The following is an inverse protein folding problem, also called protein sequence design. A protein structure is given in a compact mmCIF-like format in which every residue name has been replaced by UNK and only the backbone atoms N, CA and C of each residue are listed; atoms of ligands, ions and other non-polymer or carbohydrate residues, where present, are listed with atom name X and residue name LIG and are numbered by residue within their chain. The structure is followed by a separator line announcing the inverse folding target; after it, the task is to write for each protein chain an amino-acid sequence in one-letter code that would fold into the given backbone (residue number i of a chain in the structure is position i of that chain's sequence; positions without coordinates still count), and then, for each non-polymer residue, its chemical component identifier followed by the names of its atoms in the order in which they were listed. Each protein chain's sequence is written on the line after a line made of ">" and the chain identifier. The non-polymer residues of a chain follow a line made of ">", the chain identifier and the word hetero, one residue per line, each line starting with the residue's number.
data_IF_345714103177
#
_entry.id   IF_345714103177
#
_cell.length_a   1.000
_cell.length_b   1.000
_cell.length_c   1.000
_cell.angle_alpha   90.00
_cell.angle_beta   90.00
_cell.angle_gamma   90.00
#
_symmetry.space_group_name_H-M   'P 1'
#
loop_
_entity.id
_entity.type
_entity.pdbx_description
1 polymer ?
#
# COMPACT_ATOMS: atom_id res chain seq x y z
N UNK A 1 -25.92 11.33 -15.53
CA UNK A 1 -24.42 10.57 -14.87
C UNK A 1 -24.14 10.17 -13.48
N UNK A 2 -24.90 9.62 -13.13
CA UNK A 2 -24.80 8.91 -11.47
C UNK A 2 -25.17 7.26 -11.64
N UNK A 3 -24.02 6.53 -12.50
CA UNK A 3 -24.35 5.50 -12.41
C UNK A 3 -22.62 4.96 -12.27
N UNK A 4 -22.16 4.88 -11.13
CA UNK A 4 -21.01 4.28 -10.99
C UNK A 4 -20.44 3.72 -9.60
N UNK A 5 -21.75 3.78 -8.58
CA UNK A 5 -22.17 3.20 -7.41
C UNK A 5 -22.22 1.61 -7.46
N UNK A 6 -23.02 1.36 -8.57
CA UNK A 6 -23.40 -0.20 -8.54
C UNK A 6 -22.44 -1.43 -8.45
N UNK A 7 -20.99 -1.01 -8.85
CA UNK A 7 -19.59 -1.93 -9.18
C UNK A 7 -19.41 -2.13 -7.84
N UNK A 8 -19.27 -1.45 -6.58
CA UNK A 8 -18.88 -1.30 -5.39
C UNK A 8 -20.03 -2.09 -4.68
N UNK A 9 -21.24 -2.01 -4.71
CA UNK A 9 -22.39 -2.51 -4.33
C UNK A 9 -22.70 -3.86 -5.19
N UNK A 10 -22.03 -4.56 -6.05
CA UNK A 10 -22.26 -6.00 -6.75
C UNK A 10 -20.98 -6.71 -5.98
N UNK A 11 -19.93 -5.84 -6.02
CA UNK A 11 -18.52 -6.84 -5.71
C UNK A 11 -19.06 -7.38 -3.75
N UNK A 12 -19.18 -6.12 -3.20
CA UNK A 12 -20.15 -6.96 -1.72
C UNK A 12 -21.24 -7.41 -1.76
N UNK A 13 -22.21 -7.95 -2.74
CA UNK A 13 -23.45 -8.55 -3.19
C UNK A 13 -23.35 -10.25 -2.98
N UNK A 14 -21.74 -10.25 -3.73
CA UNK A 14 -21.42 -12.16 -4.00
C UNK A 14 -20.57 -12.50 -2.55
N UNK A 15 -20.46 -11.75 -1.80
CA UNK A 15 -19.61 -11.78 -0.32
C UNK A 15 -20.20 -12.95 0.58
N UNK A 16 -20.56 -14.27 0.00
CA UNK A 16 -20.71 -15.54 1.08
C UNK A 16 -19.43 -15.62 1.67
N UNK A 17 -18.38 -14.92 1.94
CA UNK A 17 -17.12 -15.38 2.15
C UNK A 17 -15.99 -14.09 1.79
N UNK A 18 -16.80 -13.03 2.41
CA UNK A 18 -15.75 -11.97 1.43
C UNK A 18 -14.62 -11.02 2.71
N UNK A 19 -14.18 -12.24 3.70
CA UNK A 19 -12.72 -12.11 4.82
C UNK A 19 -12.03 -12.91 4.45
N UNK A 20 -12.10 -13.71 3.16
CA UNK A 20 -10.58 -14.43 2.24
C UNK A 20 -10.09 -13.35 1.15
N UNK A 21 -11.22 -12.69 0.29
CA UNK A 21 -11.06 -11.40 -1.08
C UNK A 21 -9.98 -10.84 -0.35
N UNK A 22 -10.85 -9.82 0.75
CA UNK A 22 -9.60 -8.66 0.89
C UNK A 22 -7.85 -8.82 1.26
N UNK A 23 -8.14 -10.17 1.95
CA UNK A 23 -6.55 -10.32 3.05
C UNK A 23 -5.71 -10.91 1.68
N UNK A 24 -6.48 -11.74 0.81
CA UNK A 24 -5.65 -12.49 -0.28
C UNK A 24 -5.46 -11.18 -1.64
N UNK A 25 -6.12 -10.03 -1.55
CA UNK A 25 -5.67 -9.18 -2.19
C UNK A 25 -4.34 -8.80 -1.90
N UNK A 26 -4.56 -8.38 -0.50
CA UNK A 26 -3.74 -6.99 0.40
C UNK A 26 -1.96 -8.10 -0.19
N UNK A 27 -1.64 -9.43 0.43
CA UNK A 27 -0.55 -10.25 0.24
C UNK A 27 -0.32 -10.36 -0.42
N UNK A 28 -0.91 -10.40 -1.88
CA UNK A 28 -1.00 -10.55 -3.51
C UNK A 28 0.03 -9.03 -3.42
N UNK A 29 -1.02 -7.71 -3.36
CA UNK A 29 -0.50 -6.18 -3.65
C UNK A 29 1.15 -6.06 -3.26
N UNK A 30 1.23 -6.65 -2.10
CA UNK A 30 2.56 -6.48 -0.89
C UNK A 30 3.44 -7.53 -1.33
N UNK A 31 3.04 -8.79 -2.01
CA UNK A 31 4.83 -9.57 -2.49
C UNK A 31 4.72 -8.64 -3.60
N UNK A 32 3.88 -8.43 -4.92
CA UNK A 32 4.69 -7.65 -5.74
C UNK A 32 5.13 -6.31 -5.58
N UNK A 33 4.92 -5.66 -4.89
CA UNK A 33 4.98 -4.21 -4.73
C UNK A 33 6.69 -4.33 -3.36
N UNK A 34 6.69 -5.62 -3.18
CA UNK A 34 8.11 -6.18 -2.57
C UNK A 34 9.22 -6.43 -3.70
N UNK A 35 8.79 -7.24 -4.65
CA UNK A 35 9.54 -7.53 -5.91
C UNK A 35 10.31 -6.43 -6.65
N UNK A 36 9.01 -5.72 -6.59
CA UNK A 36 9.46 -4.08 -7.24
C UNK A 36 10.37 -2.90 -6.71
N UNK A 37 10.68 -3.52 -5.23
CA UNK A 37 10.91 -2.85 -4.48
C UNK A 37 12.40 -3.47 -4.51
N UNK A 38 12.64 -4.90 -4.66
CA UNK A 38 13.96 -5.31 -4.56
C UNK A 38 14.65 -4.89 -5.73
N UNK A 39 13.81 -5.08 -7.47
CA UNK A 39 14.32 -4.32 -8.25
C UNK A 39 15.12 -2.97 -7.63
N UNK A 40 14.10 -2.12 -7.95
CA UNK A 40 14.65 -0.59 -7.35
C UNK A 40 15.76 -0.42 -6.46
N UNK A 41 16.08 -1.59 -5.23
CA UNK A 41 17.10 -1.50 -4.56
C UNK A 41 18.58 -2.12 -5.22
N UNK A 42 18.48 -3.23 -6.62
CA UNK A 42 19.05 -3.83 -6.89
C UNK A 42 19.57 -2.45 -8.05
N UNK A 43 18.40 -2.22 -9.39
CA UNK A 43 19.08 -0.70 -9.84
C UNK A 43 19.93 0.27 -9.53
N UNK A 44 19.49 0.63 -7.88
CA UNK A 44 19.88 2.03 -7.52
C UNK A 44 21.44 1.36 -6.96
N UNK A 45 21.85 -0.10 -6.57
CA UNK A 45 23.24 -0.18 -6.58
C UNK A 45 24.01 -0.63 -7.23
N UNK A 46 23.72 -0.81 -8.79
CA UNK A 46 24.55 -1.78 -9.77
C UNK A 46 24.19 -0.58 -10.94
N UNK A 47 22.93 0.04 -11.18
CA UNK A 47 22.55 0.86 -12.10
C UNK A 47 23.30 2.67 -12.10
N UNK A 48 23.41 2.98 -10.72
CA UNK A 48 23.37 3.97 -10.21
C UNK A 48 22.67 5.12 -11.24
N UNK A 49 21.00 4.39 -11.30
CA UNK A 49 20.79 5.71 -12.09
C UNK A 49 19.20 6.28 -11.05
N UNK A 50 19.70 7.36 -10.96
CA UNK A 50 18.28 7.64 -9.48
C UNK A 50 17.27 7.61 -10.03
N UNK A 51 16.73 8.02 -11.27
CA UNK A 51 15.95 8.38 -12.17
C UNK A 51 15.02 7.29 -12.17
N UNK A 52 15.41 6.29 -12.66
CA UNK A 52 15.18 4.79 -12.48
C UNK A 52 14.47 4.37 -11.62
N UNK A 53 15.07 4.15 -10.10
CA UNK A 53 15.20 3.81 -9.18
C UNK A 53 13.90 4.81 -8.79
N UNK A 54 13.53 6.03 -8.69
CA UNK A 54 12.76 6.41 -8.36
C UNK A 54 11.03 6.40 -8.93
N UNK A 55 11.45 6.01 -10.39
CA UNK A 55 9.92 5.54 -10.97
C UNK A 55 9.73 4.44 -10.44
N UNK A 56 10.27 3.36 -10.45
CA UNK A 56 10.40 2.31 -9.38
C UNK A 56 9.32 2.06 -7.82
N UNK A 57 10.23 3.20 -7.24
CA UNK A 57 9.29 3.41 -6.06
C UNK A 57 8.48 3.85 -6.15
N UNK A 58 7.90 4.85 -7.47
CA UNK A 58 6.36 5.52 -7.45
C UNK A 58 5.56 4.53 -8.13
N UNK A 59 6.43 3.17 -8.66
CA UNK A 59 5.39 1.86 -8.94
C UNK A 59 4.79 1.00 -7.62
N UNK A 60 5.98 0.87 -6.98
CA UNK A 60 5.64 0.45 -5.91
C UNK A 60 4.74 1.18 -4.91
N UNK A 61 4.34 2.50 -5.01
CA UNK A 61 3.55 3.26 -4.10
C UNK A 61 1.88 2.93 -5.22
N UNK A 62 2.11 3.35 -6.19
CA UNK A 62 0.92 2.71 -7.23
C UNK A 62 0.32 0.85 -7.04
N UNK A 63 1.06 0.43 -7.05
CA UNK A 63 0.91 -1.13 -7.08
C UNK A 63 0.82 -1.41 -5.83
N UNK A 64 0.57 -0.93 -4.29
CA UNK A 64 -0.05 -0.96 -3.17
C UNK A 64 -1.38 -0.32 -2.80
N UNK A 65 -1.72 0.37 -3.63
CA UNK A 65 -3.34 1.37 -3.95
C UNK A 65 -3.94 0.66 -5.09
N UNK A 66 -3.50 -0.17 -6.29
CA UNK A 66 -3.87 -0.30 -7.40
C UNK A 66 -5.11 -1.64 -7.05
N UNK A 67 -6.40 -1.26 -7.37
CA UNK A 67 -7.16 -2.75 -6.89
C UNK A 67 -7.00 -3.89 -7.89
N UNK A 68 -6.89 -4.78 -8.06
CA UNK A 68 -6.90 -6.01 -8.38
C UNK A 68 -8.05 -6.07 -9.80
N UNK A 69 -7.55 -6.01 -11.12
CA UNK A 69 -7.88 -6.25 -12.30
C UNK A 69 -8.24 -7.14 -13.07
N UNK A 70 -7.12 -8.17 -12.82
CA UNK A 70 -7.25 -9.35 -13.86
C UNK A 70 -6.15 -10.60 -12.80
N UNK A 71 -7.05 -11.88 -12.56
CA UNK A 71 -6.33 -12.77 -11.62
C UNK A 71 -5.67 -13.59 -12.92
N UNK A 72 -4.51 -13.87 -12.70
CA UNK A 72 -3.24 -14.77 -13.24
C UNK A 72 -3.06 -16.25 -12.44
N UNK A 73 -4.06 -17.40 -12.49
CA UNK A 73 -3.94 -18.40 -11.92
C UNK A 73 -2.66 -19.29 -12.16
N UNK A 74 -1.45 -19.43 -10.86
CA UNK A 74 -0.65 -19.79 -10.99
C UNK A 74 -0.94 -21.10 -10.20
N UNK A 75 -0.84 -21.82 -10.74
CA UNK A 75 -0.60 -23.68 -10.44
C UNK A 75 1.01 -24.19 -9.67
N UNK A 76 0.22 -24.31 -8.34
CA UNK A 76 1.26 -24.69 -7.83
C UNK A 76 1.26 -25.98 -7.41
N UNK A 77 1.79 -27.31 -8.05
CA UNK A 77 1.75 -28.35 -8.02
C UNK A 77 1.67 -28.58 -6.32
N UNK A 78 0.46 -29.11 -5.65
CA UNK A 78 0.71 -29.40 -4.42
C UNK A 78 1.48 -30.52 -3.65
N UNK A 79 1.85 -31.27 -4.66
CA UNK A 79 2.60 -32.48 -4.63
C UNK A 79 3.92 -32.08 -3.98
N UNK A 80 4.77 -30.98 -4.06
CA UNK A 80 6.11 -30.11 -4.12
C UNK A 80 5.89 -30.26 -2.30
N UNK A 81 4.89 -29.95 -1.80
CA UNK A 81 4.64 -29.47 -0.62
C UNK A 81 4.56 -30.10 0.52
N UNK A 82 4.38 -31.88 -0.24
CA UNK A 82 3.19 -32.67 0.82
C UNK A 82 4.09 -33.86 1.31
N UNK A 83 5.46 -33.39 1.95
CA UNK A 83 5.64 -34.22 2.95
C UNK A 83 5.64 -33.80 4.35
N UNK A 84 5.56 -32.31 4.40
CA UNK A 84 6.04 -31.99 5.96
C UNK A 84 4.35 -31.10 6.83
N UNK A 85 3.22 -30.99 5.48
CA UNK A 85 2.40 -30.49 6.29
C UNK A 85 1.18 -31.34 6.63
N UNK A 86 1.38 -32.53 6.39
CA UNK A 86 0.55 -33.93 6.75
C UNK A 86 0.84 -34.66 7.41
N UNK A 87 2.28 -34.70 8.10
CA UNK A 87 2.57 -34.86 9.62
C UNK A 87 2.36 -33.74 10.88
N UNK A 88 1.92 -32.61 10.27
CA UNK A 88 1.60 -31.97 11.38
C UNK A 88 0.00 -32.14 11.52
N UNK A 89 -0.78 -32.03 10.39
CA UNK A 89 -2.19 -32.41 10.57
C UNK A 89 -2.60 -33.20 11.14
N UNK A 90 -2.45 -34.92 10.72
CA UNK A 90 -2.85 -35.90 11.38
C UNK A 90 -1.89 -36.64 12.61
N UNK A 91 -1.63 -35.72 13.82
CA UNK A 91 -1.21 -36.09 14.71
C UNK A 91 -2.36 -35.09 15.72
N UNK A 92 -3.46 -34.39 15.29
CA UNK A 92 -4.60 -34.07 15.97
C UNK A 92 -5.14 -34.39 15.85
N UNK A 93 -5.62 -35.61 15.03
CA UNK A 93 -6.93 -36.21 14.41
C UNK A 93 -7.10 -37.87 14.89
N UNK A 94 -6.09 -37.96 15.53
CA UNK A 94 -6.56 -39.47 16.21
C UNK A 94 -7.26 -39.48 17.76
N UNK A 95 -7.20 -39.01 18.60
CA UNK A 95 -7.69 -38.59 19.74
C UNK A 95 -9.02 -38.44 20.34
N UNK A 96 -10.05 -37.87 19.46
CA UNK A 96 -10.84 -37.46 19.82
C UNK A 96 -12.67 -38.15 19.64
N UNK A 97 -12.38 -39.34 18.54
CA UNK A 97 -13.96 -39.29 18.04
C UNK A 97 -14.74 -40.69 19.04
N UNK A 98 -13.66 -41.73 20.00
CA UNK A 98 -14.46 -42.68 20.98
C UNK A 98 -14.86 -42.30 22.22
N UNK A 99 -14.23 -41.16 22.56
CA UNK A 99 -14.58 -40.89 24.15
C UNK A 99 -15.98 -39.85 24.14
N UNK A 100 -16.09 -39.12 23.29
CA UNK A 100 -17.36 -38.30 22.80
C UNK A 100 -18.63 -39.03 23.21
N UNK A 101 -18.68 -40.16 22.31
CA UNK A 101 -19.85 -41.03 22.23
C UNK A 101 -20.08 -41.52 23.24
N UNK A 102 -19.13 -41.69 24.42
CA UNK A 102 -19.49 -42.70 25.69
C UNK A 102 -19.90 -41.68 26.72
N UNK A 103 -19.49 -40.02 26.63
CA UNK A 103 -19.84 -39.62 27.64
C UNK A 103 -21.14 -38.90 27.58
N UNK A 104 -21.64 -39.05 26.26
CA UNK A 104 -22.80 -38.35 25.71
C UNK A 104 -24.11 -39.38 25.65
N UNK A 105 -23.78 -40.37 25.82
CA UNK A 105 -24.86 -41.77 26.17
C UNK A 105 -24.90 -41.71 27.93
N UNK A 106 -24.03 -41.49 28.63
CA UNK A 106 -24.05 -41.23 29.86
C UNK A 106 -24.69 -39.87 30.89
N UNK A 107 -25.04 -39.07 30.17
CA UNK A 107 -24.95 -37.61 30.03
C UNK A 107 -26.49 -37.81 29.95
N UNK A 108 -27.65 -38.42 28.49
CA UNK A 108 -28.56 -38.76 28.14
C UNK A 108 -29.52 -39.49 29.07
N UNK A 109 -28.58 -40.40 30.00
CA UNK A 109 -29.10 -41.39 30.76
C UNK A 109 -29.62 -40.77 32.51
N UNK A 110 -28.67 -39.71 32.58
CA UNK A 110 -28.79 -39.24 34.22
C UNK A 110 -29.98 -38.07 34.35
N UNK A 111 -30.51 -37.61 33.21
CA UNK A 111 -31.76 -36.78 33.44
C UNK A 111 -32.21 -35.38 32.66
N UNK A 112 -33.17 -35.89 32.04
CA UNK A 112 -34.03 -34.80 31.28
C UNK A 112 -34.20 -33.71 32.51
N UNK A 113 -33.97 -32.39 32.39
CA UNK A 113 -34.58 -31.30 32.69
C UNK A 113 -33.55 -30.03 31.45
N UNK A 114 -34.94 -29.30 31.15
CA UNK A 114 -35.28 -28.08 30.49
C UNK A 114 -34.01 -27.77 29.57
N UNK A 115 -34.74 -27.68 28.84
CA UNK A 115 -34.36 -26.47 27.35
C UNK A 115 -33.92 -25.22 28.24
N UNK A 116 -31.90 -24.47 28.03
CA UNK A 116 -32.44 -23.29 28.03
C UNK A 116 -32.72 -22.59 26.78
N UNK A 117 -33.92 -22.52 26.20
CA UNK A 117 -34.48 -21.35 25.35
C UNK A 117 -34.34 -19.94 26.27
N UNK A 118 -33.83 -19.06 26.27
CA UNK A 118 -33.26 -17.87 27.09
C UNK A 118 -32.68 -17.36 28.10
N UNK A 119 -31.88 -16.70 27.27
CA UNK A 119 -30.86 -15.61 28.48
C UNK A 119 -29.16 -15.96 27.91
N UNK A 120 -28.89 -16.26 26.83
CA UNK A 120 -28.00 -16.15 26.43
C UNK A 120 -28.07 -14.60 25.62
N UNK A 121 -28.01 -13.88 26.72
CA UNK A 121 -27.54 -12.15 26.49
C UNK A 121 -26.58 -12.06 24.98
N UNK A 122 -26.60 -11.79 23.99
CA UNK A 122 -26.13 -11.92 22.93
C UNK A 122 -25.48 -10.92 23.04
N UNK A 123 -24.05 -11.21 23.47
CA UNK A 123 -23.05 -9.86 23.47
C UNK A 123 -22.32 -9.61 21.90
N UNK A 124 -23.50 -9.13 21.74
CA UNK A 124 -22.67 -7.89 20.38
C UNK A 124 -21.35 -7.47 20.24
N UNK A 125 -21.09 -8.08 20.45
CA UNK A 125 -19.31 -8.17 20.17
C UNK A 125 -19.24 -7.71 18.61
N UNK A 126 -18.38 -6.51 18.66
CA UNK A 126 -18.14 -6.04 17.47
C UNK A 126 -18.07 -6.79 16.84
N UNK A 127 -17.86 -7.62 15.44
CA UNK A 127 -17.13 -8.44 14.48
C UNK A 127 -15.80 -7.96 14.55
N UNK A 128 -14.94 -8.79 14.79
CA UNK A 128 -13.36 -7.85 14.39
C UNK A 128 -13.14 -7.19 13.20
N UNK A 129 -13.72 -7.54 12.35
CA UNK A 129 -13.36 -6.48 10.90
C UNK A 129 -14.13 -5.16 10.90
N UNK A 130 -14.99 -4.82 11.67
CA UNK A 130 -15.58 -3.73 11.93
C UNK A 130 -15.27 -2.57 12.73
N UNK A 131 -14.24 -3.96 13.97
CA UNK A 131 -13.48 -2.61 14.91
C UNK A 131 -12.20 -2.29 14.34
N UNK A 132 -11.94 -2.82 13.34
CA UNK A 132 -10.81 -2.94 12.43
C UNK A 132 -10.68 -1.80 11.17
N UNK A 133 -12.14 -2.02 10.84
CA UNK A 133 -12.12 -0.88 9.54
C UNK A 133 -12.48 0.43 10.45
N UNK A 134 -13.22 0.61 11.92
CA UNK A 134 -13.39 1.70 12.60
C UNK A 134 -12.02 2.47 12.95
N UNK A 135 -11.18 1.00 13.41
CA UNK A 135 -9.46 1.75 13.59
C UNK A 135 -8.64 1.91 12.53
N UNK A 136 -9.00 1.73 11.27
CA UNK A 136 -8.53 2.07 10.15
C UNK A 136 -8.68 3.45 9.05
N UNK A 137 -10.27 3.79 9.62
CA UNK A 137 -10.94 5.02 9.36
C UNK A 137 -10.49 6.19 10.21
N UNK A 138 -10.29 6.12 11.01
CA UNK A 138 -10.16 7.16 12.56
C UNK A 138 -8.48 7.23 12.49
N UNK A 139 -7.59 5.85 12.16
CA UNK A 139 -6.35 6.38 10.95
C UNK A 139 -5.77 7.16 9.96
N UNK A 140 -6.97 6.83 9.11
CA UNK A 140 -6.76 7.66 8.03
C UNK A 140 -7.26 9.49 7.91
N UNK A 141 -8.56 9.59 8.88
CA UNK A 141 -9.12 10.57 9.39
C UNK A 141 -8.03 11.43 10.39
N UNK A 142 -7.11 11.13 11.04
CA UNK A 142 -6.28 11.52 11.50
C UNK A 142 -4.98 12.16 10.61
N UNK A 143 -4.59 11.14 10.03
CA UNK A 143 -3.51 11.45 9.02
C UNK A 143 -4.00 12.23 7.94
N UNK A 144 -5.15 12.52 6.91
CA UNK A 144 -6.08 13.63 6.52
C UNK A 144 -5.48 14.82 7.32
N UNK A 145 -5.65 15.02 8.42
CA UNK A 145 -5.59 16.34 9.12
C UNK A 145 -4.69 16.52 9.63
N UNK A 146 -3.60 15.72 10.31
CA UNK A 146 -2.52 16.07 10.36
C UNK A 146 -1.88 17.23 8.77
N UNK A 147 -2.03 16.07 7.62
CA UNK A 147 -1.48 16.76 6.57
C UNK A 147 -2.13 18.27 5.83
N UNK A 148 -3.18 17.98 5.85
CA UNK A 148 -3.99 19.43 5.71
C UNK A 148 -3.50 20.76 6.73
N UNK A 149 -3.00 20.38 7.94
CA UNK A 149 -3.09 21.45 8.36
C UNK A 149 -1.14 21.79 8.37
N UNK A 150 -0.37 20.94 7.96
CA UNK A 150 0.71 20.79 7.46
C UNK A 150 0.67 21.82 6.29
N UNK A 151 0.16 21.35 5.73
CA UNK A 151 -0.51 22.33 4.04
C UNK A 151 -0.70 23.59 4.37
N UNK A 152 -1.42 23.63 4.92
CA UNK A 152 -2.40 25.18 6.13
C UNK A 152 -0.68 25.59 6.48
N UNK A 153 -0.64 25.17 7.04
CA UNK A 153 0.44 25.88 7.89
C UNK A 153 1.55 26.78 6.76
N UNK A 154 1.72 25.78 5.86
CA UNK A 154 3.11 26.07 5.12
C UNK A 154 2.46 27.54 3.95
N UNK A 155 1.08 27.10 3.49
CA UNK A 155 0.84 28.25 2.63
C UNK A 155 0.58 29.41 3.35
N UNK A 156 -0.15 28.96 4.70
CA UNK A 156 -0.56 30.60 5.42
C UNK A 156 0.94 31.48 5.67
N UNK A 157 2.08 30.85 5.92
CA UNK A 157 3.38 31.76 5.92
C UNK A 157 4.22 31.73 4.46
N UNK A 158 3.52 31.59 3.61
CA UNK A 158 3.84 32.63 1.95
C UNK A 158 2.54 32.87 1.72
N UNK A 159 1.47 33.16 2.73
CA UNK A 159 0.36 34.26 2.06
C UNK A 159 0.74 35.56 2.46
N UNK A 160 1.07 35.14 3.84
CA UNK A 160 1.20 36.67 4.49
C UNK A 160 3.05 36.80 4.87
N UNK A 161 3.87 36.51 4.57
CA UNK A 161 4.99 37.01 4.73
C UNK A 161 5.35 36.76 3.04
N UNK A 162 5.10 36.20 2.22
CA UNK A 162 5.65 35.77 0.57
C UNK A 162 5.52 37.13 -0.10
N UNK A 163 6.29 37.40 -0.77
CA UNK A 163 6.18 38.86 -1.69
C UNK A 163 7.12 37.97 -3.20
N UNK A 164 5.74 37.98 -4.46
CA UNK A 164 6.64 37.91 -5.59
C UNK A 164 7.88 38.47 -5.95
N UNK A 165 9.02 38.02 -6.28
CA UNK A 165 9.81 38.82 -7.21
C UNK A 165 9.96 38.47 -8.36
N UNK A 166 10.06 39.95 -9.14
CA UNK A 166 10.17 39.98 -10.16
C UNK A 166 12.15 39.95 -10.93
N UNK A 167 12.59 40.05 -10.33
CA UNK A 167 14.07 40.01 -10.94
C UNK A 167 14.66 38.27 -10.56
N UNK A 168 14.42 37.76 -9.51
CA UNK A 168 14.25 36.32 -9.15
C UNK A 168 13.64 35.38 -10.55
N UNK A 169 12.50 35.95 -10.70
CA UNK A 169 11.65 35.20 -11.86
C UNK A 169 12.30 35.04 -12.82
N UNK A 170 12.74 36.47 -13.34
CA UNK A 170 13.65 36.77 -14.75
C UNK A 170 15.11 36.21 -14.61
N UNK A 171 15.59 35.91 -14.01
CA UNK A 171 16.56 35.02 -13.45
C UNK A 171 16.12 33.63 -13.36
N UNK A 172 15.31 33.20 -13.50
CA UNK A 172 14.73 31.97 -13.77
C UNK A 172 14.23 31.56 -14.95
N UNK A 173 13.59 32.24 -15.76
CA UNK A 173 13.58 32.30 -17.01
C UNK A 173 15.09 32.36 -18.09
N UNK A 174 15.50 33.10 -17.58
CA UNK A 174 17.36 32.99 -18.49
C UNK A 174 17.33 31.17 -18.48
N UNK A 175 17.34 30.64 -17.34
CA UNK A 175 17.65 29.33 -17.19
C UNK A 175 16.58 28.62 -18.02
N UNK A 176 15.48 28.72 -18.74
CA UNK A 176 15.05 27.79 -19.30
C UNK A 176 14.36 28.70 -20.54
N UNK A 177 14.85 28.98 -21.30
CA UNK A 177 14.55 30.05 -22.63
C UNK A 177 13.65 28.72 -23.52
N UNK A 178 12.45 29.93 -23.82
CA UNK A 178 11.70 29.27 -24.91
C UNK A 178 10.63 28.69 -24.12
N UNK A 179 10.24 28.92 -22.47
CA UNK A 179 9.01 28.22 -22.19
C UNK A 179 8.70 29.20 -20.74
N UNK A 180 8.74 30.41 -20.88
CA UNK A 180 8.64 31.71 -20.20
C UNK A 180 7.31 31.27 -19.54
N UNK A 181 6.07 31.73 -20.51
CA UNK A 181 4.78 31.51 -19.96
C UNK A 181 4.11 30.08 -18.75
N UNK A 182 4.97 29.20 -19.13
CA UNK A 182 4.71 27.79 -18.23
C UNK A 182 5.54 27.54 -17.33
N UNK A 183 6.88 28.81 -17.04
CA UNK A 183 7.52 28.90 -15.72
C UNK A 183 6.62 29.01 -14.16
N UNK A 184 7.12 28.60 -12.91
CA UNK A 184 6.83 28.77 -12.08
C UNK A 184 7.00 30.27 -11.70
N UNK A 185 6.27 31.13 -11.26
CA UNK A 185 6.73 32.39 -10.53
C UNK A 185 7.46 32.43 -8.80
N UNK A 186 8.93 32.64 -8.74
CA UNK A 186 9.62 32.82 -7.92
C UNK A 186 8.99 33.77 -6.46
N UNK A 187 9.06 33.42 -5.32
CA UNK A 187 8.64 34.62 -3.83
C UNK A 187 9.67 34.25 -3.07
N UNK A 188 9.68 35.35 -2.09
CA UNK A 188 10.56 35.67 -1.43
C UNK A 188 9.90 35.99 -0.59
N UNK A 189 10.11 34.66 0.87
CA UNK A 189 9.78 34.87 1.95
C UNK A 189 10.53 35.25 2.97
N UNK A 190 9.69 36.32 4.03
CA UNK A 190 10.57 36.84 4.93
C UNK A 190 10.12 35.79 6.38
N UNK A 191 11.17 34.60 6.51
CA UNK A 191 11.21 33.73 7.14
C UNK A 191 12.13 32.62 6.77
N UNK A 192 12.96 32.02 7.55
CA UNK A 192 14.06 30.59 8.09
C UNK A 192 13.38 29.61 7.61
N UNK A 193 13.60 29.48 6.32
CA UNK A 193 12.58 28.01 5.73
C UNK A 193 13.87 27.55 4.28
N UNK A 194 13.88 26.55 4.38
CA UNK A 194 14.69 25.81 2.61
C UNK A 194 14.11 26.24 1.34
N UNK A 195 14.67 27.26 0.79
CA UNK A 195 13.83 26.80 -0.65
C UNK A 195 13.36 25.36 -0.69
N UNK A 196 11.91 25.72 -1.41
CA UNK A 196 11.27 25.08 -1.71
C UNK A 196 10.19 25.09 -2.83
N UNK A 197 9.79 23.91 -3.98
CA UNK A 197 8.82 24.10 -4.87
C UNK A 197 7.17 24.37 -4.43
N UNK A 198 6.59 24.98 -3.94
CA UNK A 198 5.32 24.76 -3.23
C UNK A 198 4.15 24.58 -4.65
N UNK A 199 3.38 23.34 -4.71
CA UNK A 199 2.61 23.09 -5.15
C UNK A 199 1.05 22.71 -4.40
N UNK A 200 -0.03 23.85 -4.65
CA UNK A 200 -1.27 23.40 -4.14
C UNK A 200 -1.63 21.81 -4.37
N UNK A 201 -2.01 21.27 -3.29
CA UNK A 201 -2.72 20.00 -3.25
C UNK A 201 -3.74 19.61 -4.38
N UNK A 202 -4.17 20.43 -4.65
CA UNK A 202 -5.80 20.10 -5.64
C UNK A 202 -5.21 21.34 -6.48
N UNK A 203 -4.62 21.48 -7.82
CA UNK A 203 -4.62 22.81 -8.75
C UNK A 203 -5.22 22.52 -9.68
N UNK A 204 -6.49 22.46 -8.87
CA UNK A 204 -8.27 22.42 -9.69
C UNK A 204 -9.14 23.20 -9.00
N UNK A 205 -8.54 23.90 -8.12
CA UNK A 205 -9.13 24.86 -7.36
C UNK A 205 -8.24 26.34 -7.38
N UNK A 206 -7.27 26.43 -8.75
CA UNK A 206 -6.97 27.43 -8.81
C UNK A 206 -5.53 28.09 -8.37
N UNK A 207 -4.96 26.76 -7.53
CA UNK A 207 -3.63 27.28 -7.08
C UNK A 207 -2.33 27.24 -8.13
N UNK A 208 -1.63 28.07 -8.01
CA UNK A 208 -0.20 28.26 -9.14
C UNK A 208 0.84 27.29 -8.17
N UNK A 209 1.52 26.88 -9.58
CA UNK A 209 2.93 26.23 -8.57
C UNK A 209 3.59 27.56 -8.48
N UNK A 210 4.17 27.59 -7.08
CA UNK A 210 5.57 28.95 -7.06
C UNK A 210 6.70 28.01 -6.32
N UNK A 211 8.09 28.57 -6.86
CA UNK A 211 9.10 28.82 -6.23
C UNK A 211 9.40 29.43 -5.04
N UNK A 212 9.26 29.16 -3.89
CA UNK A 212 9.81 29.89 -2.51
C UNK A 212 11.06 29.95 -2.07
N UNK A 213 11.94 31.02 -2.35
CA UNK A 213 13.18 31.33 -1.76
C UNK A 213 13.22 32.23 -0.09
N UNK A 214 13.88 31.73 1.18
CA UNK A 214 14.06 32.87 1.98
C UNK A 214 14.37 33.93 1.87
N UNK A 215 14.05 35.07 1.86
CA UNK A 215 14.58 36.57 1.62
C UNK A 215 15.88 36.49 2.51
N UNK A 216 16.34 36.57 3.20
CA UNK A 216 17.54 36.80 4.27
C UNK A 216 18.58 35.67 3.24
N UNK A 217 18.44 34.46 2.74
CA UNK A 217 19.46 33.54 2.41
C UNK A 217 19.51 34.07 0.76
N UNK A 218 18.29 34.93 -0.03
CA UNK A 218 18.42 35.31 -1.23
C UNK A 218 18.96 36.53 -1.21
N UNK A 219 19.44 37.49 -0.63
CA UNK A 219 20.71 38.06 -0.23
C UNK A 219 21.75 37.79 -0.06
N UNK A 220 22.11 37.17 0.96
CA UNK A 220 23.39 36.47 0.89
C UNK A 220 24.43 35.87 -0.33
N UNK A 221 23.21 35.05 -1.45
CA UNK A 221 23.72 34.45 -2.25
C UNK A 221 24.19 35.38 -3.63
N UNK A 222 25.26 34.60 -4.24
CA UNK A 222 25.56 35.52 -5.61
C UNK A 222 24.48 35.34 -7.12
N UNK A 223 24.68 36.04 -7.68
CA UNK A 223 24.09 35.22 -9.15
C UNK A 223 24.39 34.05 -9.91
N UNK A 224 26.06 33.40 -9.06
CA UNK A 224 25.92 32.15 -9.93
C UNK A 224 25.44 31.05 -8.70
N UNK A 225 25.46 31.19 -7.25
CA UNK A 225 24.84 30.42 -6.64
C UNK A 225 23.38 30.68 -6.49
N UNK A 226 22.37 31.69 -6.90
CA UNK A 226 21.04 31.90 -7.07
C UNK A 226 20.77 31.09 -8.38
N UNK A 227 21.42 31.01 -9.16
CA UNK A 227 21.44 30.49 -10.57
C UNK A 227 21.55 28.78 -10.19
N UNK A 228 22.57 28.31 -9.36
CA UNK A 228 22.40 26.84 -9.19
C UNK A 228 21.21 26.22 -7.97
N UNK A 229 20.70 27.29 -7.80
CA UNK A 229 19.29 26.52 -6.68
C UNK A 229 18.22 26.86 -7.26
N UNK A 230 18.25 27.79 -7.97
CA UNK A 230 16.96 27.95 -9.31
C UNK A 230 16.82 26.77 -10.18
N UNK A 231 17.97 26.52 -10.59
CA UNK A 231 18.17 24.92 -11.22
C UNK A 231 17.89 23.78 -10.40
N UNK A 232 17.91 23.25 -8.98
CA UNK A 232 17.56 22.34 -8.51
C UNK A 232 16.00 22.52 -8.55
N UNK A 233 15.81 23.76 -7.99
CA UNK A 233 14.07 23.90 -7.83
C UNK A 233 13.40 23.98 -8.92
N UNK A 234 13.86 24.27 -10.13
CA UNK A 234 13.70 23.87 -11.73
C UNK A 234 13.15 22.60 -12.04
N UNK A 235 14.14 21.79 -11.19
CA UNK A 235 14.27 20.24 -11.79
C UNK A 235 13.01 19.49 -11.24
N UNK A 236 12.76 20.05 -9.82
CA UNK A 236 11.91 19.58 -9.55
C UNK A 236 10.77 20.09 -9.79
N UNK A 237 10.20 20.85 -10.30
CA UNK A 237 8.73 21.80 -11.37
C UNK A 237 8.95 20.24 -12.52
N UNK A 238 9.79 20.68 -13.26
CA UNK A 238 9.94 20.00 -14.68
C UNK A 238 9.80 18.57 -14.40
N UNK A 239 9.84 17.80 -13.11
CA UNK A 239 9.94 16.37 -13.16
C UNK A 239 7.91 16.12 -12.39
N UNK A 240 7.80 17.19 -12.30
CA UNK A 240 6.52 17.35 -11.56
C UNK A 240 6.56 16.49 -10.35
N UNK A 241 7.46 16.61 -9.70
CA UNK A 241 7.16 16.20 -8.02
C UNK A 241 6.05 16.07 -7.29
N UNK A 242 5.20 17.66 -7.89
CA UNK A 242 3.82 17.49 -6.92
C UNK A 242 2.92 16.33 -7.60
N UNK A 243 2.75 15.27 -8.74
CA UNK A 243 2.15 14.40 -8.91
C UNK A 243 2.87 13.44 -7.73
N UNK A 244 4.14 13.29 -7.48
CA UNK A 244 4.04 11.95 -7.26
C UNK A 244 3.92 12.41 -5.42
N UNK A 245 3.99 13.85 -5.10
CA UNK A 245 3.73 13.72 -4.19
C UNK A 245 2.28 13.62 -3.53
N UNK A 246 1.19 13.43 -4.53
CA UNK A 246 -0.32 13.36 -4.29
C UNK A 246 -0.28 11.80 -4.32
N UNK A 247 0.35 11.24 -5.27
CA UNK A 247 0.60 9.63 -4.88
C UNK A 247 1.12 9.15 -3.51
N UNK A 248 2.11 9.85 -3.20
CA UNK A 248 2.19 9.70 -1.66
C UNK A 248 1.28 9.76 -0.41
N UNK A 249 0.91 10.82 -0.49
CA UNK A 249 0.10 11.55 0.39
C UNK A 249 -0.90 10.63 0.34
N UNK A 250 -1.98 10.19 -0.80
CA UNK A 250 -2.90 9.35 -1.04
C UNK A 250 -2.51 7.96 -0.16
N UNK A 251 -1.09 7.67 -1.18
CA UNK A 251 -0.81 6.73 -0.29
C UNK A 251 -0.51 6.14 1.22
N UNK A 252 0.09 6.99 1.56
CA UNK A 252 0.16 7.40 2.95
C UNK A 252 -0.70 7.07 4.19
N UNK A 253 -2.02 7.97 3.58
CA UNK A 253 -3.05 8.25 4.44
C UNK A 253 -3.78 6.87 4.61
N UNK A 254 -4.24 6.48 3.65
CA UNK A 254 -4.72 5.29 3.42
C UNK A 254 -3.83 3.93 3.90
N UNK A 255 -2.75 3.85 3.69
CA UNK A 255 -1.65 2.99 4.49
C UNK A 255 -0.74 3.12 5.24
N UNK A 256 -1.02 4.08 6.25
CA UNK A 256 -0.25 4.25 7.15
C UNK A 256 0.33 3.93 8.50
N UNK A 257 0.13 2.53 8.18
CA UNK A 257 0.52 1.22 9.08
C UNK A 257 1.49 0.37 8.36
N UNK A 258 0.94 0.39 7.16
CA UNK A 258 2.16 -0.32 6.03
C UNK A 258 3.95 0.43 6.01
N UNK A 259 4.51 -0.97 6.51
CA UNK A 259 6.01 -0.44 5.92
C UNK A 259 6.81 0.02 5.50
N UNK A 260 6.03 -0.58 4.18
CA UNK A 260 7.25 -0.60 2.53
C UNK A 260 6.42 0.73 2.00
N UNK A 261 5.47 2.04 2.51
CA UNK A 261 5.08 3.05 2.09
C UNK A 261 5.88 4.06 2.81
N UNK A 262 6.20 3.87 4.20
CA UNK A 262 7.59 4.63 5.10
C UNK A 262 8.79 4.76 3.89
N UNK A 263 9.33 3.37 3.41
CA UNK A 263 10.57 2.84 2.84
C UNK A 263 10.37 3.64 1.83
N UNK A 264 8.83 3.48 1.24
CA UNK A 264 9.53 4.44 -0.18
C UNK A 264 8.82 5.56 -0.64
N UNK A 265 8.20 6.00 0.20
CA UNK A 265 8.53 7.96 0.89
C UNK A 265 10.11 7.82 0.62
N UNK A 266 10.65 7.72 1.79
CA UNK A 266 12.22 7.72 1.79
C UNK A 266 13.09 7.56 0.49
N UNK A 267 13.00 6.79 0.51
CA UNK A 267 13.69 6.52 -1.04
C UNK A 267 13.64 7.37 -2.41
N UNK A 268 12.03 7.36 -2.46
CA UNK A 268 11.32 8.64 -3.69
C UNK A 268 11.84 9.85 -3.65
N UNK A 269 11.57 10.20 -2.02
CA UNK A 269 12.46 11.57 -1.57
C UNK A 269 14.02 11.21 -2.12
N UNK A 270 14.71 10.61 -1.93
CA UNK A 270 16.21 10.53 -2.10
C UNK A 270 16.77 10.72 -3.41
N UNK A 271 15.56 9.63 -3.99
CA UNK A 271 15.99 9.61 -5.68
C UNK A 271 15.54 11.49 -6.08
N UNK A 272 14.75 11.95 -5.82
CA UNK A 272 14.71 12.92 -6.10
C UNK A 272 15.65 14.19 -6.23
N UNK A 273 16.18 13.96 -4.90
CA UNK A 273 16.88 14.72 -4.24
C UNK A 273 18.63 14.66 -5.35
N UNK A 274 18.70 13.25 -5.35
CA UNK A 274 19.81 12.91 -6.16
C UNK A 274 19.59 13.58 -7.78
N UNK A 275 18.25 13.15 -8.11
CA UNK A 275 18.25 13.60 -9.66
C UNK A 275 18.39 15.40 -9.82
N UNK A 276 17.64 16.23 -8.50
CA UNK A 276 17.61 17.65 -8.67
C UNK A 276 19.37 18.23 -8.62
N UNK A 277 20.11 17.19 -7.88
CA UNK A 277 21.70 17.78 -7.68
C UNK A 277 22.67 17.75 -8.94
N UNK A 278 22.05 16.66 -9.63
CA UNK A 278 22.85 16.08 -10.54
C UNK A 278 22.40 17.04 -11.83
N UNK A 279 21.03 17.38 -11.80
CA UNK A 279 20.70 18.96 -12.85
C UNK A 279 21.27 20.32 -12.35
N UNK A 280 21.69 20.45 -11.43
CA UNK A 280 22.37 21.76 -10.66
C UNK A 280 23.40 22.03 -11.04
N UNK A 281 24.09 20.82 -10.90
CA UNK A 281 25.78 20.57 -11.00
C UNK A 281 26.07 20.40 -12.42
N UNK A 282 25.97 20.22 -13.70
CA UNK A 282 26.21 19.37 -14.88
C UNK A 282 26.17 20.73 -16.28
N UNK A 283 26.69 22.32 -15.39
CA UNK A 283 26.67 23.08 -16.55
C UNK A 283 27.70 23.40 -17.21
N UNK A 284 28.88 23.57 -16.24
CA UNK A 284 29.95 23.57 -16.51
C UNK A 284 30.83 23.33 -15.20
N UNK A 285 32.21 23.07 -15.47
CA UNK A 285 33.17 22.00 -14.50
C UNK A 285 33.51 23.03 -13.14
N UNK A 286 32.97 23.98 -13.22
CA UNK A 286 32.38 25.08 -11.49
C UNK A 286 31.50 24.87 -11.09
N UNK A 287 30.40 24.35 -11.80
CA UNK A 287 28.81 23.96 -11.16
C UNK A 287 28.70 23.19 -10.39
N UNK A 288 29.15 21.94 -10.18
CA UNK A 288 29.65 21.14 -8.61
C UNK A 288 29.81 22.27 -7.66
N UNK A 289 31.27 22.81 -7.59
CA UNK A 289 31.35 23.51 -6.40
C UNK A 289 30.50 24.82 -6.00
N UNK A 290 30.06 25.94 -7.08
CA UNK A 290 29.21 26.44 -6.73
C UNK A 290 27.93 26.14 -6.16
N UNK A 291 27.47 25.01 -6.37
CA UNK A 291 26.61 24.29 -5.85
C UNK A 291 26.51 23.87 -4.75
N UNK A 292 27.31 23.36 -4.33
CA UNK A 292 28.18 22.61 -2.97
C UNK A 292 28.73 23.68 -2.07
N UNK A 293 28.68 24.86 -2.62
CA UNK A 293 28.45 26.32 -1.30
C UNK A 293 27.71 26.76 -0.85
N UNK A 294 26.40 27.25 -2.45
CA UNK A 294 25.20 27.41 -2.12
C UNK A 294 24.57 26.68 -1.47
N UNK A 295 24.85 24.79 -1.09
CA UNK A 295 23.99 24.25 -0.31
C UNK A 295 24.62 24.49 1.08
N UNK A 296 25.86 25.02 1.44
CA UNK A 296 26.79 24.99 2.71
C UNK A 296 26.13 26.38 2.89
N UNK A 297 25.98 27.31 2.49
CA UNK A 297 25.56 28.62 2.40
C UNK A 297 23.65 28.44 3.30
N UNK A 298 23.12 27.82 2.56
CA UNK A 298 22.02 27.15 2.72
C UNK A 298 21.50 26.68 4.37
N UNK A 299 22.36 25.78 4.65
CA UNK A 299 22.15 25.05 5.68
C UNK A 299 23.22 26.11 7.06
N UNK A 300 24.17 26.58 6.56
CA UNK A 300 24.45 28.15 7.46
C UNK A 300 23.18 29.38 8.00
N UNK A 301 22.56 29.45 6.84
CA UNK A 301 21.34 30.27 7.06
C UNK A 301 20.14 29.04 8.42
N UNK A 302 20.24 28.17 7.93
CA UNK A 302 18.77 27.84 8.45
C UNK A 302 18.91 27.31 10.12
N UNK A 303 20.93 26.87 9.73
CA UNK A 303 21.39 26.59 11.41
C UNK A 303 21.70 27.77 12.09
N UNK A 304 21.50 29.13 11.37
CA UNK A 304 21.81 30.67 12.46
C UNK A 304 20.69 30.24 13.48
N UNK A 305 21.49 30.82 14.86
CA UNK A 305 20.78 30.65 15.87
C UNK A 305 19.19 32.07 15.89
N UNK A 306 18.19 31.47 16.00
CA UNK A 306 16.97 32.64 15.96
C UNK A 306 17.10 33.79 16.92
N UNK A 307 18.14 33.93 17.68
CA UNK A 307 17.96 35.04 18.48
C UNK A 307 18.28 36.42 18.03
N UNK A 308 18.48 36.77 16.58
CA UNK A 308 18.60 37.71 15.79
C UNK A 308 17.36 37.52 14.65
N UNK A 309 16.36 36.95 14.82
CA UNK A 309 15.15 36.48 13.88
C UNK A 309 13.97 36.34 14.61
N UNK A 310 13.15 37.56 14.95
CA UNK A 310 12.06 37.66 15.65
C UNK A 310 10.60 36.83 15.94
N UNK A 311 10.69 35.42 15.27
CA UNK A 311 9.55 35.05 15.04
C UNK A 311 9.41 33.01 15.60
N UNK A 312 8.81 33.16 16.59
CA UNK A 312 8.32 31.80 16.69
C UNK A 312 7.83 31.74 15.82
N UNK A 313 8.38 30.08 14.86
CA UNK A 313 7.80 29.17 14.42
C UNK A 313 8.44 27.93 15.00
N UNK A 314 8.28 27.50 16.15
CA UNK A 314 9.03 26.23 17.24
C UNK A 314 9.26 25.14 15.98
N UNK A 315 10.69 24.93 15.65
CA UNK A 315 11.12 23.77 14.64
C UNK A 315 10.75 22.50 15.16
N UNK A 316 9.35 22.09 15.25
CA UNK A 316 9.20 20.68 15.65
C UNK A 316 9.63 19.65 14.95
N UNK A 317 10.34 19.21 15.82
CA UNK A 317 11.52 17.91 15.27
C UNK A 317 11.52 17.38 14.02
N UNK A 318 10.82 17.37 12.80
CA UNK A 318 10.26 16.68 11.71
C UNK A 318 9.97 17.28 10.41
N UNK A 319 10.60 18.61 10.60
CA UNK A 319 11.65 19.17 9.27
C UNK A 319 12.58 18.34 8.78
N UNK A 320 12.39 17.81 7.77
CA UNK A 320 13.46 16.65 6.94
C UNK A 320 13.98 17.71 6.29
N UNK A 321 15.29 18.00 6.73
CA UNK A 321 16.42 18.43 6.36
C UNK A 321 17.49 19.36 7.04
N UNK A 322 17.22 19.25 9.06
CA UNK A 322 18.08 19.59 9.59
C UNK A 322 19.05 18.38 10.43
N UNK A 323 18.97 17.44 10.39
CA UNK A 323 19.00 16.13 11.67
C UNK A 323 19.92 14.78 10.65
N UNK A 324 20.47 14.93 9.63
CA UNK A 324 20.94 13.91 9.30
C UNK A 324 22.50 14.85 8.48
N UNK A 325 23.40 14.71 9.37
CA UNK A 325 24.60 15.24 9.05
C UNK A 325 25.59 14.04 7.49
N UNK A 326 25.41 12.36 8.09
CA UNK A 326 25.63 11.65 7.20
C UNK A 326 25.32 11.68 5.41
N UNK A 327 23.67 12.43 5.63
CA UNK A 327 23.09 12.35 4.36
C UNK A 327 23.59 13.39 3.73
N UNK A 328 23.92 14.49 4.06
CA UNK A 328 24.53 15.70 3.65
C UNK A 328 25.93 15.26 2.62
N UNK A 329 26.54 14.73 4.19
CA UNK A 329 27.73 14.77 3.63
C UNK A 329 28.18 13.64 2.13
N UNK A 330 26.99 13.14 2.14
CA UNK A 330 26.65 11.96 0.94
C UNK A 330 26.46 13.21 -0.25
N UNK A 331 25.40 13.58 -0.02
CA UNK A 331 24.88 14.45 -1.08
C UNK A 331 26.51 15.20 -1.29
N UNK A 332 26.90 15.79 -1.05
CA UNK A 332 28.26 16.81 -1.12
C UNK A 332 28.91 15.99 -1.75
N UNK A 333 29.33 14.59 -1.62
CA UNK A 333 30.34 14.07 -1.97
C UNK A 333 30.09 13.56 -3.55
N UNK A 334 28.42 13.13 -3.68
CA UNK A 334 28.29 12.74 -4.71
C UNK A 334 28.19 14.18 -6.12
N UNK A 335 27.71 15.29 -5.31
CA UNK A 335 27.79 16.43 -6.10
C UNK A 335 29.27 16.38 -6.77
N UNK A 336 30.21 16.58 -5.89
CA UNK A 336 31.76 16.58 -6.37
C UNK A 336 32.26 15.89 -7.06
N UNK A 337 31.96 14.27 -6.59
CA UNK A 337 32.69 12.95 -7.62
C UNK A 337 31.19 12.50 -8.09
N UNK A 338 30.75 13.00 -9.30
CA UNK A 338 29.70 12.34 -10.03
C UNK A 338 30.17 11.07 -10.26
N UNK A 339 28.74 9.89 -9.04
CA UNK A 339 29.07 8.54 -10.14
C UNK A 339 27.98 7.84 -10.88
N UNK A 340 27.03 8.51 -10.88
CA UNK A 340 25.29 8.61 -11.45
C UNK A 340 25.33 8.98 -12.66
N UNK A 341 24.73 8.31 -13.29
CA UNK A 341 24.15 8.35 -15.01
C UNK A 341 22.89 9.02 -15.15
N UNK A 342 22.81 10.00 -16.16
CA UNK A 342 21.41 10.79 -15.48
C UNK A 342 20.18 10.67 -16.24
N UNK A 343 20.15 9.66 -17.67
CA UNK A 343 19.74 8.94 -18.66
C UNK A 343 18.93 7.64 -18.42
N UNK A 344 17.63 7.56 -18.35
CA UNK A 344 16.98 6.16 -18.54
C UNK A 344 17.44 5.46 -19.81
N UNK A 345 18.51 4.52 -20.22
CA UNK A 345 18.73 3.59 -21.01
C UNK A 345 17.49 2.32 -21.47
N UNK A 346 17.96 2.16 -22.93
CA UNK A 346 16.88 2.05 -23.29
C UNK A 346 16.43 0.19 -22.24
N UNK A 347 17.13 -0.49 -21.65
CA UNK A 347 16.99 -1.35 -20.72
C UNK A 347 16.06 -1.17 -19.66
N UNK A 348 16.58 0.26 -18.74
CA UNK A 348 15.58 0.71 -17.95
C UNK A 348 14.26 0.73 -18.43
N UNK A 349 13.67 1.50 -19.56
CA UNK A 349 12.68 1.70 -20.36
C UNK A 349 12.15 0.21 -20.40
N UNK A 350 12.57 -0.79 -20.96
CA UNK A 350 12.41 -2.21 -21.00
C UNK A 350 11.57 -2.61 -19.49
N UNK A 351 12.69 -2.47 -18.44
CA UNK A 351 11.98 -3.03 -17.21
C UNK A 351 10.99 -2.19 -17.32
N UNK A 352 10.72 -1.11 -16.82
CA UNK A 352 9.67 0.16 -16.52
C UNK A 352 8.44 -0.73 -17.38
N UNK A 353 8.05 -0.67 -18.69
CA UNK A 353 6.95 -1.13 -19.39
C UNK A 353 6.99 -2.83 -19.08
N UNK A 354 7.72 -3.31 -18.95
CA UNK A 354 7.00 -4.77 -18.46
C UNK A 354 6.98 -4.72 -17.06
N UNK A 355 6.93 -3.85 -15.81
CA UNK A 355 6.37 -3.93 -14.76
C UNK A 355 5.13 -3.07 -14.67
N UNK A 356 4.98 -2.47 -15.78
CA UNK A 356 3.73 -1.47 -16.09
C UNK A 356 2.72 -1.66 -16.96
N UNK A 357 3.13 -3.38 -17.72
CA UNK A 357 2.17 -4.18 -18.21
C UNK A 357 1.82 -5.67 -17.30
N UNK A 358 2.89 -6.02 -16.22
CA UNK A 358 2.45 -6.73 -14.97
C UNK A 358 1.63 -5.72 -14.35
N UNK A 359 1.00 -4.75 -13.89
CA UNK A 359 0.75 -4.12 -13.07
C UNK A 359 -0.96 -4.55 -13.16
N UNK A 360 -1.69 -4.84 -14.17
CA UNK A 360 -3.14 -5.43 -13.89
C UNK A 360 -2.84 -6.64 -13.10
N UNK A 361 -1.92 -7.41 -13.14
CA UNK A 361 -2.24 -9.17 -12.93
C UNK A 361 -1.67 -9.31 -11.45
N UNK A 362 -2.39 -10.13 -11.09
CA UNK A 362 -2.41 -10.49 -9.49
C UNK A 362 -1.95 -12.33 -9.50
N UNK A 363 -0.64 -12.77 -8.86
CA UNK A 363 -0.95 -14.22 -9.05
C UNK A 363 -2.08 -15.16 -7.66
N UNK A 364 -3.05 -15.63 -8.24
CA UNK A 364 -3.73 -16.66 -7.85
C UNK A 364 -3.28 -17.91 -7.15
N UNK A 365 -2.54 -18.39 -6.63
CA UNK A 365 -2.47 -19.22 -6.37
C UNK A 365 -3.37 -20.45 -6.05
N UNK A 366 -3.73 -21.09 -6.89
CA UNK A 366 -5.09 -22.19 -7.24
C UNK A 366 -4.02 -23.62 -6.73
N UNK A 367 -4.68 -23.90 -5.55
CA UNK A 367 -3.97 -25.06 -4.79
C UNK A 367 -4.92 -26.28 -5.71
N UNK A 368 -4.62 -26.80 -7.02
CA UNK A 368 -5.03 -27.87 -7.00
C UNK A 368 -5.07 -29.08 -6.82
N UNK A 369 -6.24 -29.14 -5.48
CA UNK A 369 -6.58 -30.58 -4.40
C UNK A 369 -6.43 -32.02 -5.71
N UNK A 370 -5.56 -32.65 -5.54
CA UNK A 370 -5.36 -34.03 -5.44
C UNK A 370 -6.67 -34.40 -6.36
N UNK A 371 -7.18 -34.84 -7.38
CA UNK A 371 -8.23 -35.45 -7.44
C UNK A 371 -7.96 -36.62 -7.06
N UNK A 372 -7.39 -37.28 -6.07
CA UNK A 372 -7.51 -38.59 -5.80
C UNK A 372 -8.04 -39.51 -4.63
N UNK A 373 -9.03 -38.86 -4.66
CA UNK A 373 -10.32 -40.24 -3.95
C UNK A 373 -10.60 -41.05 -5.60
N UNK A 374 -9.72 -42.15 -5.49
CA UNK A 374 -10.12 -43.58 -6.14
C UNK A 374 -11.62 -43.48 -5.32
N UNK A 375 -12.76 -43.63 -6.12
CA UNK A 375 -14.15 -44.23 -5.40
C UNK A 375 -13.68 -45.53 -5.20
N UNK A 376 -13.61 -45.68 -4.50
CA UNK A 376 -13.94 -47.45 -4.00
C UNK A 376 -15.24 -47.49 -4.28
N UNK A 377 -15.23 -48.54 -5.59
CA UNK A 377 -16.50 -48.86 -6.11
C UNK A 377 -17.01 -49.41 -5.01
N UNK A 378 -18.36 -48.84 -5.00
CA UNK A 378 -19.30 -49.32 -3.70
C UNK A 378 -19.82 -50.34 -3.96
N UNK A 379 -19.26 -51.30 -3.53
CA UNK A 379 -19.99 -52.42 -3.67
C UNK A 379 -21.68 -52.59 -3.68
N UNK A 380 -22.01 -52.07 -5.14
CA UNK A 380 -23.81 -52.62 -4.83
C UNK A 380 -23.84 -53.69 -3.84
N UNK A 381 -24.53 -53.61 -3.00
CA UNK A 381 -25.14 -54.40 -2.26
C UNK A 381 -26.62 -54.51 -2.98
N UNK A 382 -26.47 -55.67 -3.90
CA UNK A 382 -28.06 -56.27 -4.79
C UNK A 382 -28.92 -56.87 -3.26
N UNK A 383 -29.71 -56.11 -2.78
CA UNK A 383 -30.32 -56.77 -2.51
C UNK A 383 -31.60 -56.90 -3.05
N UNK A 384 -31.62 -58.09 -3.72
CA UNK A 384 -32.64 -58.78 -4.43
C UNK A 384 -32.69 -59.65 -3.57
N UNK A 385 -33.97 -59.49 -2.58
CA UNK A 385 -34.97 -60.27 -1.93
C UNK A 385 -34.45 -61.53 -1.96
N UNK A 386 -33.76 -62.37 -1.21
CA UNK A 386 -33.96 -64.18 -1.83
C UNK A 386 -34.88 -64.26 -0.77
N UNK A 387 -36.48 -64.25 -1.28
CA UNK A 387 -37.21 -65.34 -0.46
C UNK A 387 -36.53 -66.67 -0.14
N UNK A 388 -36.14 -66.74 1.19
CA UNK A 388 -36.10 -68.21 1.39
C UNK A 388 -37.12 -68.72 1.61
N UNK A 389 -37.89 -69.71 0.38
CA UNK A 389 -38.64 -70.72 0.65
C UNK A 389 -38.41 -71.83 1.86
N UNK A 390 -38.68 -71.63 2.74
CA UNK A 390 -38.86 -73.05 4.29
C UNK A 390 -40.07 -73.66 3.80
N UNK A 391 -39.85 -74.87 2.92
CA UNK A 391 -40.98 -75.64 3.01
C UNK A 391 -41.50 -76.56 4.15
N UNK A 392 -42.51 -75.97 4.83
CA UNK A 392 -42.73 -76.82 6.08
C UNK A 392 -43.98 -77.19 5.53
N UNK A 393 -44.09 -78.55 5.07
CA UNK A 393 -45.26 -79.41 5.48
C UNK A 393 -45.57 -79.33 6.64
N UNK A 394 -47.41 -78.80 6.30
CA UNK A 394 -48.08 -79.15 7.65
C UNK A 394 -49.40 -79.28 7.49
N UNK A 395 -49.80 -79.90 7.03
CA UNK A 395 -51.25 -80.38 6.43
C UNK A 395 -52.35 -79.85 7.40
N UNK A 396 -53.49 -78.91 6.68
CA UNK A 396 -53.99 -78.21 8.12
C UNK A 396 -55.14 -79.48 8.71
N UNK A 397 -55.40 -79.80 9.75
CA UNK A 397 -55.96 -80.49 10.45
C UNK A 397 -57.69 -78.97 10.50
N UNK A 398 -58.90 -79.94 10.16
CA UNK A 398 -59.87 -79.31 10.06
C UNK A 398 -60.72 -78.46 11.44
N UNK A 399 -60.20 -77.35 11.58
CA UNK A 399 -60.95 -76.36 13.00
C UNK A 399 -62.57 -76.72 13.34
N UNK A 400 -62.89 -77.34 14.56
CA UNK A 400 -64.09 -77.77 15.20
C UNK A 400 -64.84 -75.98 15.14
N UNK A 401 -65.61 -75.74 14.78
CA UNK A 401 -67.18 -74.68 15.20
C UNK A 401 -67.56 -74.92 16.32
N UNK A 402 -66.97 -74.00 17.56
CA UNK A 402 -68.20 -74.29 18.81
C UNK A 402 -69.72 -73.49 18.45
N UNK A 403 -70.73 -74.18 18.93
CA UNK A 403 -72.16 -73.53 18.34
C UNK A 403 -72.41 -72.54 19.37
N UNK A 404 -73.89 -72.09 19.20
CA UNK A 404 -74.77 -71.14 20.00
C UNK A 404 -74.30 -69.59 19.58
N UNK A 405 -75.23 -68.22 19.46
CA UNK A 405 -76.98 -68.62 19.68
C UNK A 405 -77.52 -67.12 19.33
N UNK A 406 -78.71 -67.28 18.68
CA UNK A 406 -79.87 -66.10 18.84
C UNK A 406 -80.05 -65.83 17.42
N UNK A 407 -81.33 -66.20 16.96
CA UNK A 407 -82.89 -66.05 17.23
C UNK A 407 -83.56 -65.09 16.85
N UNK A 408 -84.32 -65.65 15.72
CA UNK A 408 -85.83 -65.23 15.69
C UNK A 408 -86.84 -65.65 14.91
N UNK A 409 -88.08 -66.15 15.43
CA UNK A 409 -89.55 -66.27 15.11
C UNK A 409 -89.27 -67.60 14.84
#
# INVERSE_FOLDING_TARGET
>A
MLGSFGIVGSMLAETGSGQSTVTHWLIGNTVIALSIALVAILFDRYARRPALSHVLWVLVLIKLISPPIAAIPIGLDASLLSPAIIASASAHSIADVSDQNQLGSISRSLGAAESPDDLTGQRSTMPLGVLLAIVWAVGCLVMMVWILNACRRVHRLIEHRGRFDVTATRMLATLSPGNESALPSVWLVDAVVSPMLVSPLFRRFGGEVRIVFPKGLWARLDDAARSSLLRHELEHWRRQDWVVRFIEVTTFTALWWHPLVWIAKLQIEDCEERCCDMAASTRSDQSPRIYAEAILRTLDFLCEPVEKHHCEVEPRPIASGVGHLPKLQHRLRQILKPTATGHIGRLGFAVIALLMATMPIYPVVVVKRPTGVNETPVAQSDDAETVLRVGSKVDPEPVRRPTESAGAK
#
